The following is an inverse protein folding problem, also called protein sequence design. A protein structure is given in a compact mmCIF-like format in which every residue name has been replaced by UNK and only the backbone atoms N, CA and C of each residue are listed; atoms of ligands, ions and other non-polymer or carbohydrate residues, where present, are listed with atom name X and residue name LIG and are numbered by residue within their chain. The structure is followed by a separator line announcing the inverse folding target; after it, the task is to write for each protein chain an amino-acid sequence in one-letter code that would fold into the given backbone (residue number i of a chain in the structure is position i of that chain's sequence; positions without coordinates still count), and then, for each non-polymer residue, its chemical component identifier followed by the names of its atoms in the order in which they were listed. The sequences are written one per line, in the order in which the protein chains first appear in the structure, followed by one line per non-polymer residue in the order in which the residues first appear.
data_IF_155549072557
#
_entry.id   IF_155549072557
#
_cell.length_a   1.000
_cell.length_b   1.000
_cell.length_c   1.000
_cell.angle_alpha   90.00
_cell.angle_beta   90.00
_cell.angle_gamma   90.00
#
_symmetry.space_group_name_H-M   'P 1'
#
loop_
_entity.id
_entity.type
_entity.pdbx_description
1 polymer ?
#
# COMPACT_ATOMS: atom_id res chain seq x y z
N UNK A 1 9.45 19.67 -38.05
CA UNK A 1 9.33 19.10 -36.45
C UNK A 1 7.86 18.89 -36.35
N UNK A 2 7.60 17.74 -35.95
CA UNK A 2 6.21 17.20 -35.93
C UNK A 2 6.16 17.42 -34.04
N UNK A 3 5.18 17.92 -33.78
CA UNK A 3 4.49 17.89 -32.28
C UNK A 3 3.81 16.95 -32.35
N UNK A 4 3.63 16.51 -31.41
CA UNK A 4 2.69 15.43 -31.19
C UNK A 4 1.96 15.53 -29.76
N UNK A 5 0.13 16.35 -30.83
CA UNK A 5 -0.42 16.41 -29.68
C UNK A 5 -1.52 15.15 -29.04
N UNK A 6 -0.97 15.18 -27.93
CA UNK A 6 -1.41 14.00 -27.28
C UNK A 6 -3.15 14.78 -26.42
N UNK A 7 -4.04 14.56 -27.30
CA UNK A 7 -5.23 14.74 -26.65
C UNK A 7 -5.75 13.55 -25.76
N UNK A 8 -5.56 14.33 -24.20
CA UNK A 8 -6.52 13.49 -23.31
C UNK A 8 -8.21 13.61 -23.36
N UNK A 9 -8.49 12.41 -24.07
CA UNK A 9 -10.70 12.58 -24.41
C UNK A 9 -10.50 11.04 -22.62
N UNK A 10 -10.96 11.71 -21.37
CA UNK A 10 -12.41 11.08 -21.11
C UNK A 10 -12.88 10.50 -21.75
N UNK A 11 -12.30 8.73 -22.08
CA UNK A 11 -13.74 7.78 -22.34
C UNK A 11 -14.25 7.68 -21.25
N UNK A 12 -15.46 8.12 -20.86
CA UNK A 12 -15.90 7.55 -19.87
C UNK A 12 -16.67 6.16 -20.36
N UNK A 13 -16.44 5.37 -19.14
CA UNK A 13 -17.04 3.64 -19.28
C UNK A 13 -18.27 3.85 -18.98
N UNK A 14 -19.58 3.93 -19.82
CA UNK A 14 -20.77 3.46 -19.41
C UNK A 14 -20.91 2.59 -18.04
N UNK A 15 -21.45 2.95 -17.28
CA UNK A 15 -21.68 1.96 -15.90
C UNK A 15 -22.82 1.04 -16.44
N UNK A 16 -23.54 0.27 -17.48
CA UNK A 16 -24.55 -0.27 -17.82
C UNK A 16 -24.08 -1.52 -18.22
N UNK A 17 -24.06 -2.67 -17.47
CA UNK A 17 -24.66 -4.10 -17.64
C UNK A 17 -24.84 -4.47 -16.66
N UNK A 18 -25.90 -4.66 -15.85
CA UNK A 18 -26.67 -6.27 -15.36
C UNK A 18 -27.81 -5.74 -14.60
N UNK A 19 -28.97 -5.58 -15.45
CA UNK A 19 -30.00 -5.13 -15.04
C UNK A 19 -30.75 -6.61 -15.97
N UNK A 20 -31.13 -7.70 -15.33
CA UNK A 20 -32.45 -8.19 -16.02
C UNK A 20 -33.09 -9.22 -14.48
N UNK A 21 -33.88 -9.19 -13.89
CA UNK A 21 -34.84 -9.66 -13.27
C UNK A 21 -35.77 -10.36 -14.38
N UNK A 22 -36.23 -11.99 -14.05
CA UNK A 22 -37.25 -12.66 -14.32
C UNK A 22 -37.68 -12.81 -15.95
N UNK A 23 -37.25 -14.56 -16.17
CA UNK A 23 -38.51 -15.47 -16.90
C UNK A 23 -37.68 -16.16 -15.51
N UNK A 24 -39.06 -17.30 -15.13
CA UNK A 24 -39.12 -18.38 -14.20
C UNK A 24 -39.69 -19.43 -15.54
N UNK A 25 -39.38 -20.92 -15.56
CA UNK A 25 -39.66 -21.83 -15.46
C UNK A 25 -39.85 -22.48 -17.55
N UNK A 26 -39.05 -23.57 -17.41
CA UNK A 26 -39.07 -24.65 -17.70
C UNK A 26 -37.90 -25.20 -18.38
N UNK A 27 -37.30 -26.43 -17.85
CA UNK A 27 -37.54 -27.65 -18.14
C UNK A 27 -35.75 -28.48 -17.57
N UNK A 28 -36.22 -29.95 -16.94
CA UNK A 28 -35.66 -30.97 -16.65
C UNK A 28 -34.36 -31.40 -17.91
N UNK A 29 -33.29 -32.08 -16.59
CA UNK A 29 -32.70 -33.09 -17.30
C UNK A 29 -31.50 -32.89 -18.64
N UNK A 30 -30.12 -32.63 -18.61
CA UNK A 30 -29.76 -34.10 -18.21
C UNK A 30 -27.93 -34.13 -17.99
N UNK A 31 -27.21 -34.95 -17.26
CA UNK A 31 -26.03 -35.33 -17.59
C UNK A 31 -25.03 -34.21 -17.16
N UNK A 32 -24.74 -35.29 -16.08
CA UNK A 32 -22.92 -35.26 -15.16
C UNK A 32 -21.79 -35.52 -16.37
N UNK A 33 -21.29 -34.61 -16.11
CA UNK A 33 -19.86 -34.74 -16.02
C UNK A 33 -18.44 -34.25 -15.33
N UNK A 34 -18.22 -34.77 -14.15
CA UNK A 34 -16.90 -34.47 -13.84
C UNK A 34 -15.49 -35.47 -14.39
N UNK A 35 -14.49 -34.29 -14.73
CA UNK A 35 -13.61 -35.11 -14.99
C UNK A 35 -12.52 -35.04 -13.74
N UNK A 36 -12.42 -36.56 -13.61
CA UNK A 36 -11.37 -37.44 -12.59
C UNK A 36 -9.81 -36.38 -12.68
N UNK A 37 -9.33 -36.03 -11.59
CA UNK A 37 -7.86 -35.93 -11.28
C UNK A 37 -7.30 -37.29 -11.13
N UNK A 38 -6.15 -37.46 -11.90
CA UNK A 38 -5.29 -38.81 -11.92
C UNK A 38 -4.54 -38.71 -10.39
N UNK A 39 -4.69 -39.65 -9.39
CA UNK A 39 -4.37 -40.32 -8.08
C UNK A 39 -2.90 -40.04 -8.51
N UNK A 40 -2.18 -39.31 -8.29
CA UNK A 40 0.08 -39.92 -7.94
C UNK A 40 -0.26 -40.23 -6.92
N UNK A 41 0.26 -41.72 -6.68
CA UNK A 41 0.94 -42.20 -5.42
C UNK A 41 2.08 -41.56 -5.11
N UNK A 42 2.10 -40.54 -4.52
CA UNK A 42 3.77 -40.50 -4.12
C UNK A 42 4.13 -41.10 -2.51
N UNK A 43 5.07 -42.09 -2.90
CA UNK A 43 5.83 -43.06 -1.80
C UNK A 43 6.26 -41.99 -0.54
N UNK A 44 5.76 -41.54 0.79
CA UNK A 44 6.32 -40.64 1.21
C UNK A 44 6.95 -41.21 2.16
N UNK A 45 8.62 -41.06 1.91
CA UNK A 45 9.53 -42.02 2.75
C UNK A 45 10.54 -40.93 3.50
N UNK A 46 10.07 -40.87 4.75
CA UNK A 46 10.98 -40.67 6.18
C UNK A 46 11.87 -39.18 6.27
N UNK A 47 11.78 -38.14 5.39
CA UNK A 47 11.84 -36.74 5.82
C UNK A 47 11.59 -35.58 6.59
N UNK A 48 10.09 -36.16 6.97
CA UNK A 48 9.30 -35.46 7.17
C UNK A 48 9.31 -35.15 8.86
N UNK A 49 10.62 -35.32 9.63
CA UNK A 49 10.77 -35.24 10.76
C UNK A 49 11.86 -34.47 11.49
N UNK A 50 12.85 -33.99 11.09
CA UNK A 50 13.74 -32.90 11.14
C UNK A 50 13.67 -31.93 11.27
N UNK A 51 12.87 -31.16 10.31
CA UNK A 51 12.65 -29.67 9.98
C UNK A 51 11.90 -29.10 11.43
N UNK A 52 10.93 -29.67 11.55
CA UNK A 52 9.57 -29.15 12.33
C UNK A 52 10.24 -29.06 13.62
N UNK A 53 10.79 -30.11 14.13
CA UNK A 53 11.47 -29.79 15.80
C UNK A 53 12.52 -28.70 15.43
N UNK A 54 13.36 -28.07 14.75
CA UNK A 54 14.38 -27.52 14.17
C UNK A 54 13.47 -25.66 14.63
N UNK A 55 12.25 -25.72 13.92
CA UNK A 55 11.49 -24.26 13.77
C UNK A 55 10.86 -23.98 15.10
N UNK A 56 10.38 -25.10 16.24
CA UNK A 56 9.63 -25.03 16.89
C UNK A 56 10.54 -24.69 18.91
N UNK A 57 11.77 -25.64 18.09
CA UNK A 57 12.97 -25.35 19.44
C UNK A 57 13.91 -24.34 18.89
N UNK A 58 14.35 -23.16 19.83
CA UNK A 58 15.77 -22.62 19.11
C UNK A 58 15.86 -20.97 18.73
N UNK A 59 15.61 -19.98 19.54
CA UNK A 59 16.70 -19.09 19.10
C UNK A 59 16.66 -18.71 17.55
N UNK A 60 16.21 -17.46 17.48
CA UNK A 60 16.28 -16.92 16.13
C UNK A 60 17.27 -16.58 15.87
N UNK A 61 18.54 -17.09 16.52
CA UNK A 61 20.03 -16.84 15.38
C UNK A 61 20.14 -18.05 14.33
N UNK A 62 18.98 -19.30 14.40
CA UNK A 62 19.03 -20.11 13.12
C UNK A 62 18.10 -19.67 11.78
N UNK A 63 17.23 -19.04 12.62
CA UNK A 63 16.67 -18.45 11.46
C UNK A 63 17.02 -17.28 11.15
N UNK A 64 17.85 -16.38 11.43
CA UNK A 64 18.83 -15.19 10.89
C UNK A 64 19.96 -15.88 9.80
N UNK A 65 20.09 -17.47 9.83
CA UNK A 65 21.21 -17.95 9.45
C UNK A 65 20.78 -18.47 8.07
N UNK A 66 19.46 -19.10 7.91
CA UNK A 66 18.62 -20.06 6.65
C UNK A 66 18.23 -18.50 6.24
N UNK A 67 17.20 -17.22 6.73
CA UNK A 67 17.12 -15.99 6.01
C UNK A 67 18.13 -15.52 5.44
N UNK A 68 19.73 -15.50 5.84
CA UNK A 68 20.22 -14.90 5.37
C UNK A 68 20.96 -15.78 4.28
N UNK A 69 21.18 -17.09 4.30
CA UNK A 69 21.47 -18.02 3.21
C UNK A 69 20.60 -17.66 1.58
N UNK A 70 19.20 -17.40 2.43
CA UNK A 70 18.68 -17.45 0.71
C UNK A 70 18.46 -15.80 0.60
N UNK A 71 18.79 -14.89 1.71
CA UNK A 71 18.76 -13.41 1.49
C UNK A 71 20.38 -13.15 0.57
N UNK A 72 21.71 -14.17 0.06
CA UNK A 72 22.85 -14.18 0.19
C UNK A 72 22.80 -13.32 -1.10
N UNK A 73 21.71 -12.80 -1.83
CA UNK A 73 22.07 -12.19 -3.21
C UNK A 73 21.29 -11.08 -3.35
N UNK A 74 20.31 -10.77 -2.62
CA UNK A 74 19.25 -9.71 -2.07
C UNK A 74 20.13 -8.38 -1.56
N UNK A 75 20.81 -7.51 -2.12
CA UNK A 75 21.42 -6.41 -1.47
C UNK A 75 20.46 -5.21 -1.65
N UNK A 76 19.13 -5.49 -1.85
CA UNK A 76 18.17 -4.20 -1.81
C UNK A 76 18.02 -3.80 -0.38
N UNK A 77 17.71 -3.13 0.27
CA UNK A 77 17.62 -2.81 1.15
C UNK A 77 16.10 -1.80 1.45
N UNK A 78 15.13 -3.18 0.22
CA UNK A 78 13.71 -2.15 -0.10
C UNK A 78 12.65 -2.68 1.30
N UNK A 79 12.93 -4.15 1.62
CA UNK A 79 12.10 -5.08 2.59
C UNK A 79 12.51 -5.32 3.40
N UNK A 80 12.24 -5.39 5.01
CA UNK A 80 12.44 -6.11 6.06
C UNK A 80 11.29 -7.44 6.62
N UNK A 81 11.52 -8.30 6.76
CA UNK A 81 10.86 -9.53 7.55
C UNK A 81 10.90 -9.56 9.20
N UNK A 82 9.91 -9.78 9.65
CA UNK A 82 9.45 -9.91 10.93
C UNK A 82 10.32 -11.58 11.19
N UNK A 83 11.34 -11.67 12.17
CA UNK A 83 11.86 -12.61 12.96
C UNK A 83 11.84 -12.78 14.12
N UNK A 84 11.24 -12.39 15.08
CA UNK A 84 11.05 -12.20 16.13
C UNK A 84 9.33 -12.17 16.31
N UNK A 85 9.19 -13.64 17.17
CA UNK A 85 8.19 -13.78 17.82
C UNK A 85 7.05 -13.24 18.46
N UNK A 86 7.85 -12.28 19.69
CA UNK A 86 7.02 -11.46 20.30
C UNK A 86 6.46 -10.37 19.73
N UNK A 87 7.34 -9.72 18.26
CA UNK A 87 7.21 -8.41 17.47
C UNK A 87 5.89 -9.16 16.71
N UNK A 88 5.78 -10.62 16.01
CA UNK A 88 4.71 -10.88 15.28
C UNK A 88 3.08 -10.78 16.39
N UNK A 89 3.27 -11.37 17.60
CA UNK A 89 2.57 -11.65 18.37
C UNK A 89 1.89 -10.13 19.20
N UNK A 90 2.68 -9.35 19.21
CA UNK A 90 2.36 -7.81 19.29
C UNK A 90 1.19 -7.39 18.16
N UNK A 91 1.82 -7.42 16.69
CA UNK A 91 0.74 -7.48 15.88
C UNK A 91 -0.32 -7.90 15.76
N UNK A 92 -0.63 -9.60 15.89
CA UNK A 92 -1.64 -10.52 15.54
C UNK A 92 -2.77 -9.86 17.22
N UNK A 93 -2.17 -9.69 18.55
CA UNK A 93 -2.76 -9.11 18.92
C UNK A 93 -3.73 -7.74 18.88
N UNK A 94 -2.55 -7.26 18.54
CA UNK A 94 -3.72 -5.31 17.96
C UNK A 94 -5.02 -5.53 16.99
N UNK A 95 -4.20 -6.43 15.76
CA UNK A 95 -5.30 -7.12 14.58
C UNK A 95 -6.35 -7.35 15.15
N UNK A 96 -5.99 -8.56 15.97
CA UNK A 96 -7.47 -9.57 16.56
C UNK A 96 -8.51 -8.89 17.17
N UNK A 97 -8.39 -7.33 17.68
CA UNK A 97 -9.48 -6.87 18.42
C UNK A 97 -10.29 -6.39 17.26
N UNK A 98 -10.14 -5.78 16.00
CA UNK A 98 -10.83 -5.73 15.17
C UNK A 98 -10.87 -6.23 13.88
N UNK A 99 -11.02 -7.78 14.11
CA UNK A 99 -10.80 -8.58 13.11
C UNK A 99 -12.35 -9.48 13.22
N UNK A 100 -12.79 -9.22 12.42
CA UNK A 100 -14.34 -10.05 12.32
C UNK A 100 -14.09 -11.42 11.31
N UNK A 101 -15.48 -12.53 11.60
CA UNK A 101 -15.45 -13.15 10.59
C UNK A 101 -15.28 -13.21 9.55
N UNK A 102 -15.54 -12.61 9.25
CA UNK A 102 -15.97 -12.44 7.11
C UNK A 102 -14.35 -11.52 6.94
N UNK A 103 -13.31 -11.39 8.24
CA UNK A 103 -12.51 -10.77 7.17
C UNK A 103 -11.77 -12.06 6.12
N UNK A 104 -10.59 -10.92 5.41
CA UNK A 104 -10.00 -11.75 4.45
C UNK A 104 -8.80 -11.09 5.60
N UNK A 105 -7.08 -12.02 5.80
CA UNK A 105 -6.18 -11.55 6.59
C UNK A 105 -5.37 -11.55 4.77
N UNK A 106 -4.47 -10.77 4.62
CA UNK A 106 -3.66 -10.53 3.65
C UNK A 106 -2.09 -9.65 4.07
N UNK A 107 -1.27 -11.23 4.18
CA UNK A 107 0.46 -10.71 4.34
C UNK A 107 1.18 -10.27 3.40
N UNK A 108 2.06 -8.94 3.48
CA UNK A 108 3.02 -8.75 2.51
C UNK A 108 4.11 -8.99 2.77
N UNK A 109 4.39 -10.00 2.07
CA UNK A 109 6.25 -9.98 2.26
C UNK A 109 6.41 -11.39 3.53
N UNK A 110 6.17 -12.34 4.01
CA UNK A 110 5.86 -13.25 5.07
C UNK A 110 7.53 -13.80 5.13
N UNK A 111 8.31 -13.67 4.16
CA UNK A 111 10.10 -14.35 4.03
C UNK A 111 9.44 -15.57 4.72
N UNK A 112 10.12 -16.40 6.23
CA UNK A 112 10.04 -17.22 6.52
C UNK A 112 8.66 -17.82 7.56
N UNK A 113 7.56 -16.76 7.42
CA UNK A 113 6.24 -16.96 7.66
C UNK A 113 6.63 -17.08 9.85
N UNK A 114 7.40 -16.24 10.22
CA UNK A 114 6.88 -16.18 11.70
C UNK A 114 5.33 -15.18 12.30
N UNK A 115 5.48 -14.71 11.25
CA UNK A 115 4.04 -13.62 11.41
C UNK A 115 2.96 -14.74 10.81
N UNK A 116 3.14 -15.31 9.72
CA UNK A 116 1.84 -15.97 9.02
C UNK A 116 1.76 -17.84 10.14
N UNK A 117 2.55 -17.99 10.94
CA UNK A 117 2.31 -18.83 11.90
C UNK A 117 2.12 -18.23 12.94
N UNK A 118 2.02 -17.10 13.65
CA UNK A 118 1.06 -16.47 14.54
C UNK A 118 0.13 -16.27 14.25
N UNK A 119 -0.40 -15.89 12.88
CA UNK A 119 -1.80 -15.62 12.99
C UNK A 119 -2.72 -17.03 12.40
N UNK A 120 -2.02 -17.79 11.71
CA UNK A 120 -2.34 -19.47 11.47
C UNK A 120 -2.99 -20.15 12.77
N UNK A 121 -2.22 -19.90 14.02
CA UNK A 121 -1.90 -20.36 15.29
C UNK A 121 -3.28 -19.92 15.95
N UNK A 122 -3.24 -18.27 16.19
CA UNK A 122 -4.16 -17.15 17.09
C UNK A 122 -5.40 -17.14 16.02
N UNK A 123 -5.49 -17.21 14.80
CA UNK A 123 -6.58 -17.01 14.02
C UNK A 123 -7.02 -17.52 13.48
N UNK A 124 -8.68 -18.12 13.16
CA UNK A 124 -9.30 -19.26 12.50
C UNK A 124 -9.65 -18.52 11.06
N UNK A 125 -9.15 -17.08 10.47
CA UNK A 125 -8.99 -16.85 9.42
C UNK A 125 -8.20 -17.32 8.42
N UNK A 126 -9.00 -17.64 6.83
CA UNK A 126 -7.16 -17.48 5.87
C UNK A 126 -6.90 -16.81 5.81
N UNK A 127 -5.49 -16.57 5.31
CA UNK A 127 -4.64 -15.86 5.14
C UNK A 127 -4.22 -15.97 3.41
N UNK A 128 -3.70 -14.75 2.89
CA UNK A 128 -3.40 -14.59 1.77
C UNK A 128 -1.53 -14.41 1.57
N UNK A 129 -0.77 -15.25 1.45
CA UNK A 129 0.56 -14.68 1.67
C UNK A 129 1.01 -14.49 0.14
N UNK A 130 1.69 -12.69 -0.04
CA UNK A 130 2.01 -12.76 -1.39
C UNK A 130 3.57 -12.75 -0.83
N UNK A 131 4.37 -13.59 -1.41
CA UNK A 131 5.98 -13.22 -1.21
C UNK A 131 6.87 -13.80 -2.67
N UNK A 132 7.37 -12.55 -3.21
CA UNK A 132 8.09 -12.29 -3.93
C UNK A 132 9.23 -13.45 -4.41
N UNK A 133 9.85 -13.19 -3.24
CA UNK A 133 11.24 -14.29 -3.21
C UNK A 133 11.04 -15.74 -3.04
N UNK A 134 11.36 -15.92 -4.15
CA UNK A 134 11.39 -17.56 -5.05
C UNK A 134 11.62 -18.53 -3.67
N UNK A 135 13.00 -18.38 -3.45
CA UNK A 135 13.20 -18.90 -2.06
C UNK A 135 12.81 -18.92 -0.76
N UNK A 136 12.47 -17.94 -0.63
CA UNK A 136 11.38 -17.51 0.76
C UNK A 136 10.13 -18.64 0.99
N UNK A 137 9.64 -18.06 -0.75
CA UNK A 137 7.84 -18.92 -1.02
C UNK A 137 8.09 -20.38 -1.01
N UNK A 138 9.18 -20.89 -1.52
CA UNK A 138 9.19 -22.07 -1.67
C UNK A 138 9.74 -22.46 -0.11
N UNK A 139 10.07 -21.97 0.79
CA UNK A 139 10.61 -22.49 2.18
C UNK A 139 9.43 -22.33 2.94
N UNK A 140 8.17 -21.52 2.96
CA UNK A 140 6.80 -20.89 3.39
C UNK A 140 6.22 -22.00 2.94
N UNK A 141 5.97 -22.73 1.85
CA UNK A 141 5.36 -23.61 1.33
C UNK A 141 5.40 -25.05 1.68
N UNK A 142 6.54 -25.17 2.02
CA UNK A 142 7.50 -26.35 2.23
C UNK A 142 7.04 -26.63 4.03
N UNK A 143 7.48 -25.64 4.70
CA UNK A 143 6.94 -25.82 6.25
C UNK A 143 5.66 -25.32 7.13
N UNK A 144 4.74 -24.48 5.89
CA UNK A 144 3.38 -24.44 6.08
C UNK A 144 2.21 -24.26 5.61
N UNK A 145 2.66 -24.60 4.17
CA UNK A 145 1.27 -24.16 2.92
C UNK A 145 0.71 -26.09 3.32
N UNK A 146 2.30 -26.72 3.44
CA UNK A 146 1.64 -28.29 3.77
C UNK A 146 0.60 -28.75 4.86
N UNK A 147 1.36 -27.60 6.19
CA UNK A 147 0.35 -28.13 7.32
C UNK A 147 -1.04 -27.19 7.48
N UNK A 148 -1.23 -26.12 6.73
CA UNK A 148 -2.72 -25.49 6.35
C UNK A 148 -3.12 -25.48 5.25
N UNK A 149 -3.31 -26.48 4.15
CA UNK A 149 -3.66 -26.50 2.96
C UNK A 149 -5.07 -25.76 2.17
N UNK A 150 -5.97 -25.66 3.43
CA UNK A 150 -7.06 -24.90 3.12
C UNK A 150 -7.20 -23.57 3.09
N UNK A 151 -6.01 -23.06 4.49
CA UNK A 151 -6.21 -21.82 5.00
C UNK A 151 -5.07 -20.44 4.68
N UNK A 152 -3.90 -21.19 3.99
CA UNK A 152 -2.58 -20.39 3.86
C UNK A 152 -2.62 -20.46 2.32
N UNK A 153 -3.08 -19.89 1.81
CA UNK A 153 -2.70 -19.53 0.01
C UNK A 153 -1.57 -18.51 -0.33
N UNK A 154 -0.16 -19.12 -1.04
CA UNK A 154 0.71 -17.91 -1.40
C UNK A 154 0.79 -18.11 -2.57
N UNK A 155 1.49 -16.75 -2.99
CA UNK A 155 1.53 -15.84 -4.39
C UNK A 155 2.65 -15.85 -4.44
N UNK A 156 2.84 -15.56 -5.85
CA UNK A 156 4.25 -14.76 -6.47
C UNK A 156 3.91 -13.40 -6.77
N UNK A 157 3.80 -12.13 -5.66
CA UNK A 157 3.69 -10.82 -6.28
C UNK A 157 4.07 -10.40 -5.12
N UNK A 158 3.81 -8.93 -5.57
CA UNK A 158 4.72 -7.83 -4.26
C UNK A 158 3.26 -7.06 -4.17
N UNK A 159 2.93 -6.66 -2.87
CA UNK A 159 1.51 -6.22 -2.74
C UNK A 159 1.96 -4.75 -3.08
N UNK A 160 3.61 -4.19 -1.58
CA UNK A 160 4.16 -2.88 -1.86
C UNK A 160 4.18 -2.18 -3.99
N UNK A 161 3.90 -3.30 -4.70
CA UNK A 161 4.53 -2.86 -6.28
C UNK A 161 2.79 -2.71 -6.68
N UNK A 162 1.73 -3.06 -6.11
CA UNK A 162 0.23 -2.77 -6.77
C UNK A 162 0.10 -1.41 -7.61
N UNK A 163 0.66 0.04 -7.14
CA UNK A 163 0.27 0.79 -8.35
C UNK A 163 1.10 0.48 -8.99
N UNK A 164 2.92 0.19 -9.14
CA UNK A 164 3.50 0.04 -10.58
C UNK A 164 2.47 -1.55 -11.15
N UNK A 165 1.82 -1.89 -10.75
CA UNK A 165 0.91 -3.41 -11.10
C UNK A 165 0.02 -2.31 -12.72
N UNK A 166 -0.92 -1.58 -11.38
CA UNK A 166 -1.72 -0.78 -12.56
C UNK A 166 -1.27 0.10 -13.47
N UNK A 167 0.34 0.82 -13.31
CA UNK A 167 0.60 1.52 -14.37
C UNK A 167 0.97 0.51 -15.34
N UNK A 168 1.44 -0.47 -15.04
CA UNK A 168 1.41 -1.54 -15.74
C UNK A 168 0.69 -2.30 -17.18
N UNK A 169 -0.72 -2.00 -16.54
CA UNK A 169 -1.58 -2.88 -17.27
C UNK A 169 -2.67 -1.56 -18.11
N UNK A 170 -1.92 -0.36 -17.27
CA UNK A 170 -2.91 0.76 -18.11
C UNK A 170 -2.05 1.14 -20.06
N UNK A 171 -0.83 0.58 -19.58
CA UNK A 171 0.22 0.53 -20.81
C UNK A 171 -0.10 -0.92 -22.00
N UNK A 172 -0.24 -1.77 -21.07
CA UNK A 172 -0.32 -3.17 -21.79
C UNK A 172 -1.71 -3.91 -20.84
N UNK A 173 -2.86 -3.93 -21.64
CA UNK A 173 -3.99 -4.20 -20.82
C UNK A 173 -4.18 -6.17 -20.83
N UNK A 174 -3.10 -6.52 -21.54
CA UNK A 174 -2.90 -8.28 -21.41
C UNK A 174 -1.91 -8.37 -20.43
N UNK A 175 -1.33 -7.58 -19.66
CA UNK A 175 -0.64 -7.62 -18.11
C UNK A 175 -2.18 -7.47 -17.22
N UNK A 176 -1.88 -8.81 -16.49
CA UNK A 176 -3.04 -8.71 -15.48
C UNK A 176 -2.76 -9.08 -14.16
N UNK A 177 -1.38 -8.37 -13.76
CA UNK A 177 -0.80 -8.49 -12.48
C UNK A 177 -1.25 -7.68 -11.49
N UNK A 178 -2.10 -6.66 -11.46
CA UNK A 178 -2.80 -6.06 -10.58
C UNK A 178 -4.51 -7.02 -10.08
N UNK A 179 -4.99 -7.14 -11.07
CA UNK A 179 -5.83 -8.49 -11.21
C UNK A 179 -5.72 -9.39 -10.46
N UNK A 180 -4.35 -9.89 -10.33
CA UNK A 180 -4.17 -11.93 -10.10
C UNK A 180 -3.74 -10.70 -8.32
N UNK A 181 -3.34 -9.84 -8.11
CA UNK A 181 -3.04 -9.52 -6.65
C UNK A 181 -4.35 -9.03 -5.86
N UNK A 182 -5.74 -8.65 -6.80
CA UNK A 182 -6.62 -8.01 -6.04
C UNK A 182 -7.52 -9.29 -6.24
N UNK A 183 -7.71 -9.72 -7.08
CA UNK A 183 -8.94 -11.10 -7.16
C UNK A 183 -9.02 -12.27 -6.11
N UNK A 184 -7.66 -12.62 -5.34
CA UNK A 184 -7.79 -13.37 -4.02
C UNK A 184 -8.67 -12.94 -2.82
N UNK A 185 -8.50 -11.85 -3.09
CA UNK A 185 -9.29 -10.80 -1.91
C UNK A 185 -10.56 -10.20 -1.96
N UNK A 186 -10.88 -10.65 -3.59
CA UNK A 186 -12.13 -10.12 -3.56
C UNK A 186 -13.40 -11.50 -3.37
N UNK A 187 -13.07 -12.73 -3.63
CA UNK A 187 -13.35 -13.92 -3.62
C UNK A 187 -14.44 -14.03 -2.36
N UNK A 188 -14.09 -13.57 -0.91
CA UNK A 188 -14.18 -13.92 0.19
C UNK A 188 -15.40 -13.28 0.32
N UNK A 189 -15.85 -12.43 -0.37
CA UNK A 189 -17.38 -11.69 -0.04
C UNK A 189 -18.62 -11.99 -0.49
N UNK A 190 -20.00 -12.60 0.02
CA UNK A 190 -20.93 -12.50 -0.48
C UNK A 190 -21.86 -11.71 -0.59
N UNK A 191 -21.81 -10.75 -0.38
CA UNK A 191 -22.46 -9.11 -0.11
C UNK A 191 -22.22 -7.70 -0.11
N UNK A 192 -20.80 -7.28 -0.88
CA UNK A 192 -20.39 -6.32 -0.59
C UNK A 192 -18.62 -5.88 -0.92
N UNK A 193 -18.62 -4.52 -0.62
CA UNK A 193 -16.58 -4.57 -0.01
C UNK A 193 -16.15 -5.58 0.47
N UNK A 194 -15.27 -6.52 0.20
CA UNK A 194 -14.53 -7.09 1.09
C UNK A 194 -13.89 -6.66 2.13
N UNK A 195 -13.84 -7.11 3.60
CA UNK A 195 -13.15 -6.43 4.37
C UNK A 195 -12.01 -7.25 4.51
N UNK A 196 -10.39 -6.52 4.17
CA UNK A 196 -9.78 -6.84 3.99
C UNK A 196 -8.63 -6.28 4.84
N UNK A 197 -8.00 -6.82 5.58
CA UNK A 197 -6.96 -6.41 6.69
C UNK A 197 -5.65 -7.42 6.22
N UNK A 198 -4.49 -5.53 5.91
CA UNK A 198 -3.25 -6.00 4.73
C UNK A 198 -2.37 -5.82 6.31
N UNK A 199 -1.61 -6.78 6.42
CA UNK A 199 -0.56 -7.04 7.13
C UNK A 199 0.99 -6.79 6.78
N UNK A 200 2.02 -6.65 7.58
CA UNK A 200 3.40 -6.40 7.08
C UNK A 200 4.00 -5.64 7.43
N UNK A 201 5.26 -5.31 6.98
CA UNK A 201 6.72 -4.47 7.04
C UNK A 201 6.66 -3.60 5.87
N UNK A 202 6.69 -2.34 5.62
CA UNK A 202 6.72 -1.36 5.10
C UNK A 202 7.89 -0.43 5.30
N UNK A 203 8.61 -0.32 3.94
CA UNK A 203 10.14 0.40 4.10
C UNK A 203 10.18 2.02 3.46
N UNK A 204 9.35 1.43 2.56
CA UNK A 204 9.22 2.70 1.16
C UNK A 204 8.13 3.75 1.39
N UNK A 205 8.94 4.79 1.22
CA UNK A 205 7.91 5.93 1.35
C UNK A 205 7.13 6.37 0.43
N UNK A 206 7.06 5.57 -0.91
CA UNK A 206 6.11 5.93 -1.98
C UNK A 206 5.20 4.89 -2.21
N UNK A 207 5.61 3.68 -0.89
CA UNK A 207 4.11 2.85 -0.88
C UNK A 207 2.44 3.94 -0.20
N UNK A 208 3.00 4.86 0.52
CA UNK A 208 2.07 5.58 1.25
C UNK A 208 1.96 6.65 -0.02
N UNK A 209 2.99 7.39 -1.04
CA UNK A 209 2.56 8.35 -1.93
C UNK A 209 1.09 7.58 -2.46
N UNK A 210 1.94 6.29 -3.11
CA UNK A 210 0.64 5.53 -4.13
C UNK A 210 -0.12 4.95 -3.36
N UNK A 211 -0.76 5.18 -1.96
CA UNK A 211 -1.72 4.57 -1.42
C UNK A 211 -2.96 5.49 -1.25
N UNK A 212 -1.90 7.19 -1.04
CA UNK A 212 -3.18 8.57 -1.70
C UNK A 212 -3.08 8.55 -2.98
N UNK A 213 -2.62 8.16 -3.58
CA UNK A 213 -2.92 8.55 -5.32
C UNK A 213 -3.73 6.97 -5.64
N UNK A 214 -3.75 6.20 -5.02
CA UNK A 214 -4.99 4.71 -5.61
C UNK A 214 -6.34 5.51 -4.34
N UNK A 215 -6.19 6.20 -3.80
CA UNK A 215 -7.35 6.93 -2.58
C UNK A 215 -8.07 8.23 -3.52
N UNK A 216 -7.23 8.83 -4.29
CA UNK A 216 -7.79 9.99 -5.05
C UNK A 216 -8.21 9.66 -6.20
N UNK A 217 -7.70 8.47 -6.83
CA UNK A 217 -7.84 8.36 -8.65
C UNK A 217 -8.60 7.10 -8.38
N UNK A 218 -9.45 7.03 -7.18
CA UNK A 218 -10.13 5.27 -6.68
C UNK A 218 -9.89 4.21 -7.53
N UNK A 219 -8.85 4.24 -7.71
CA UNK A 219 -7.91 2.90 -8.48
C UNK A 219 -7.61 1.58 -7.33
N UNK A 220 -7.17 0.53 -7.74
CA UNK A 220 -6.19 0.05 -7.41
C UNK A 220 -7.08 -1.17 -6.26
N UNK A 221 -6.60 -0.71 -4.21
CA UNK A 221 -7.12 -0.76 -3.20
C UNK A 221 -8.78 -0.06 -3.48
N UNK A 222 -8.52 1.42 -4.04
CA UNK A 222 -9.90 1.80 -3.46
C UNK A 222 -11.01 1.85 -4.05
N UNK A 223 -10.79 0.85 -5.80
CA UNK A 223 -11.63 0.41 -6.04
C UNK A 223 -12.84 -0.65 -6.01
N UNK A 224 -12.58 -1.66 -4.89
CA UNK A 224 -13.37 -2.49 -4.73
C UNK A 224 -13.33 -3.20 -2.93
N UNK A 225 -12.16 -3.33 -2.43
CA UNK A 225 -11.72 -3.75 -1.62
C UNK A 225 -11.19 -2.29 -0.37
N UNK A 226 -11.03 -1.27 -0.48
CA UNK A 226 -10.90 -0.31 0.93
C UNK A 226 -10.21 -1.43 2.15
N UNK A 227 -8.87 -1.50 1.89
CA UNK A 227 -8.17 -2.19 2.87
C UNK A 227 -7.88 -1.41 4.27
N UNK A 228 -8.10 -2.13 5.53
CA UNK A 228 -7.60 -1.79 6.88
C UNK A 228 -5.93 -1.90 6.66
N UNK A 229 -4.59 -1.46 7.14
CA UNK A 229 -3.70 -1.80 7.02
C UNK A 229 -3.16 -2.10 8.53
N UNK A 230 -2.31 -3.14 9.29
CA UNK A 230 -1.49 -3.36 9.94
C UNK A 230 0.04 -3.63 9.99
N UNK A 231 0.70 -2.23 9.54
CA UNK A 231 2.02 -2.56 9.24
C UNK A 231 2.88 -1.85 10.81
N UNK A 232 3.84 -2.85 10.31
CA UNK A 232 5.41 -1.89 10.66
C UNK A 232 5.64 -1.01 10.13
N UNK A 233 6.47 0.19 10.91
CA UNK A 233 6.83 0.89 9.94
C UNK A 233 8.39 1.64 10.58
N UNK A 234 9.72 2.13 9.80
CA UNK A 234 10.57 2.51 10.49
C UNK A 234 10.31 4.16 11.30
N UNK A 235 10.64 4.58 12.34
CA UNK A 235 10.75 5.53 12.59
C UNK A 235 10.90 7.08 11.31
N UNK A 236 11.58 6.72 10.64
CA UNK A 236 12.03 8.00 9.25
C UNK A 236 10.59 7.71 8.55
N UNK A 237 9.75 7.15 8.33
CA UNK A 237 8.76 6.67 7.85
C UNK A 237 7.31 7.46 8.57
N UNK A 238 7.31 6.97 9.68
CA UNK A 238 6.30 7.46 10.27
C UNK A 238 6.38 8.72 10.96
N UNK A 239 7.66 9.35 10.99
CA UNK A 239 7.70 11.11 11.45
C UNK A 239 7.79 11.39 10.17
N UNK A 240 7.37 11.05 8.63
CA UNK A 240 7.24 11.67 7.55
C UNK A 240 5.46 11.70 7.19
N UNK A 241 4.97 10.49 7.78
CA UNK A 241 3.44 10.43 7.16
C UNK A 241 2.89 11.01 8.52
N UNK A 242 3.00 11.86 9.73
CA UNK A 242 2.52 12.27 10.78
C UNK A 242 2.64 13.39 11.17
N UNK A 243 1.62 14.47 11.35
CA UNK A 243 1.99 15.76 11.58
C UNK A 243 2.65 15.91 12.96
N UNK A 244 3.76 16.10 13.33
CA UNK A 244 4.22 16.21 15.07
C UNK A 244 3.81 17.63 15.34
N UNK A 245 3.37 17.89 16.39
CA UNK A 245 3.09 19.25 17.28
C UNK A 245 4.72 19.91 17.19
N UNK A 246 5.51 18.80 17.72
CA UNK A 246 7.02 19.44 18.02
C UNK A 246 7.71 19.60 16.72
N UNK A 247 7.98 19.38 15.84
CA UNK A 247 8.18 19.52 14.00
C UNK A 247 7.95 20.17 13.61
N UNK A 248 8.88 21.61 13.20
CA UNK A 248 8.31 22.63 12.64
C UNK A 248 8.58 21.80 10.73
N UNK A 249 9.80 21.08 10.29
CA UNK A 249 9.37 20.38 9.62
C UNK A 249 8.49 19.18 9.06
N UNK A 250 7.43 19.09 8.61
CA UNK A 250 7.04 17.94 8.02
C UNK A 250 7.04 17.95 6.30
N UNK A 251 6.94 16.41 6.57
CA UNK A 251 7.41 16.07 4.59
C UNK A 251 5.61 16.58 4.08
N UNK A 252 6.34 16.88 2.69
CA UNK A 252 4.54 17.41 1.82
C UNK A 252 3.71 16.12 2.01
N UNK A 253 3.81 15.03 2.47
CA UNK A 253 2.87 13.93 2.25
C UNK A 253 2.00 13.99 3.73
N UNK A 254 2.84 14.74 4.65
CA UNK A 254 2.08 14.02 6.20
C UNK A 254 0.46 14.83 6.62
N UNK A 255 0.62 15.95 5.48
CA UNK A 255 -1.19 16.48 5.43
C UNK A 255 -1.93 15.46 4.72
N UNK A 256 -1.64 15.22 3.66
CA UNK A 256 -2.46 14.84 2.49
C UNK A 256 -2.82 12.99 3.17
N UNK A 257 -1.30 12.67 3.89
CA UNK A 257 -1.66 11.29 4.04
C UNK A 257 -2.62 11.40 5.29
N UNK A 258 -2.73 12.23 6.54
CA UNK A 258 -3.60 12.27 7.70
C UNK A 258 -4.99 12.77 7.49
N UNK A 259 -5.11 13.67 5.93
CA UNK A 259 -6.58 13.88 5.30
C UNK A 259 -7.15 12.72 4.24
N UNK A 260 -6.38 11.87 3.88
CA UNK A 260 -6.86 10.78 3.51
C UNK A 260 -7.07 9.22 4.06
N UNK A 261 -6.42 9.38 5.00
CA UNK A 261 -6.44 8.40 5.79
C UNK A 261 -6.43 8.58 7.40
N UNK A 262 -7.17 7.86 8.49
CA UNK A 262 -7.00 7.70 9.50
C UNK A 262 -5.81 7.34 10.08
N UNK A 263 -4.90 7.08 10.54
CA UNK A 263 -3.35 7.05 11.35
C UNK A 263 -3.24 6.65 12.90
N UNK A 264 -3.49 5.43 13.38
CA UNK A 264 -3.55 5.08 14.29
C UNK A 264 -2.23 4.38 14.96
N UNK A 265 -1.34 5.17 16.09
CA UNK A 265 -0.17 4.05 16.79
C UNK A 265 -0.79 2.95 17.44
N UNK A 266 -0.47 1.88 17.30
CA UNK A 266 -0.58 1.07 18.12
C UNK A 266 0.20 0.77 19.15
N UNK A 267 1.50 0.20 18.58
CA UNK A 267 2.58 -0.74 19.65
C UNK A 267 4.42 0.05 19.02
N UNK A 268 5.28 -0.36 19.76
CA UNK A 268 6.89 -0.05 18.74
C UNK A 268 7.22 -1.34 19.47
N UNK A 269 8.22 -1.87 18.32
CA UNK A 269 8.82 -2.81 18.50
C UNK A 269 10.66 -2.29 18.26
N UNK A 270 11.49 -3.12 18.71
CA UNK A 270 12.73 -3.01 18.50
C UNK A 270 13.29 -3.34 17.21
N UNK A 271 13.98 -2.83 16.76
CA UNK A 271 14.56 -3.34 14.72
C UNK A 271 15.21 -4.71 14.94
N UNK A 272 15.95 -5.04 16.21
CA UNK A 272 16.52 -6.41 16.10
C UNK A 272 15.50 -7.48 16.09
N UNK A 273 14.41 -7.20 15.84
CA UNK A 273 13.40 -8.47 15.40
C UNK A 273 12.85 -8.24 13.67
N UNK A 274 13.63 -7.60 13.06
CA UNK A 274 13.71 -7.42 11.85
C UNK A 274 14.70 -7.70 11.07
N UNK A 275 14.67 -8.84 9.76
CA UNK A 275 15.63 -8.30 8.65
C UNK A 275 15.30 -8.31 7.39
N UNK A 276 16.50 -7.87 6.38
CA UNK A 276 17.77 -7.69 7.36
C UNK A 276 17.97 -6.67 7.57
N UNK A 277 18.97 -6.43 8.94
CA UNK A 277 19.12 -5.27 9.84
C UNK A 277 19.49 -3.96 8.55
N UNK A 278 18.84 -3.55 8.65
CA UNK A 278 19.28 -2.12 7.91
C UNK A 278 20.67 -1.46 8.20
N UNK A 279 21.17 -1.40 7.09
CA UNK A 279 22.48 -0.84 7.87
C UNK A 279 22.37 0.64 8.31
N UNK A 280 23.18 1.27 9.02
CA UNK A 280 23.08 2.06 9.39
C UNK A 280 24.03 3.12 8.41
N UNK A 281 23.22 4.32 7.67
CA UNK A 281 23.52 4.58 6.59
C UNK A 281 25.15 5.66 7.59
N UNK A 282 26.20 5.62 7.25
CA UNK A 282 27.78 6.39 7.48
C UNK A 282 28.09 6.72 9.04
N UNK A 283 29.40 6.28 9.24
CA UNK A 283 29.71 6.37 10.32
C UNK A 283 29.75 7.46 11.60
N UNK A 284 29.31 8.88 11.47
CA UNK A 284 29.08 9.83 12.14
C UNK A 284 27.77 10.54 12.24
N UNK A 285 26.86 9.85 12.04
CA UNK A 285 25.51 10.96 12.53
C UNK A 285 24.49 9.65 14.50
N UNK A 286 24.87 10.83 14.84
CA UNK A 286 24.84 10.18 16.35
C UNK A 286 22.87 10.55 15.82
N UNK A 287 22.51 8.90 15.95
CA UNK A 287 21.71 8.17 15.99
C UNK A 287 20.35 9.01 16.65
N UNK A 288 19.04 9.63 16.28
CA UNK A 288 18.54 10.27 16.87
C UNK A 288 17.89 9.27 18.28
N UNK A 289 17.29 9.91 18.82
CA UNK A 289 16.72 8.44 19.79
C UNK A 289 15.19 7.98 19.46
N UNK A 290 15.39 6.82 19.29
CA UNK A 290 13.93 6.21 18.51
C UNK A 290 14.73 5.73 17.07
N UNK A 291 15.50 6.25 16.57
CA UNK A 291 16.15 5.85 14.97
C UNK A 291 16.01 4.47 15.49
N UNK A 292 16.22 3.58 16.22
CA UNK A 292 16.25 1.90 16.38
C UNK A 292 14.78 1.52 16.49
N UNK A 293 13.69 2.44 16.60
CA UNK A 293 12.14 1.54 16.41
C UNK A 293 11.35 1.33 15.18
N UNK A 294 10.74 0.56 15.41
CA UNK A 294 9.39 -0.08 14.60
C UNK A 294 8.14 0.14 15.15
N UNK A 295 7.72 1.14 14.38
CA UNK A 295 6.38 1.25 14.72
C UNK A 295 5.04 0.56 14.32
N UNK A 296 4.52 0.22 14.76
CA UNK A 296 2.99 -0.62 14.75
C UNK A 296 1.64 0.62 14.19
N UNK A 297 1.19 0.70 13.18
CA UNK A 297 0.48 1.41 12.79
C UNK A 297 -0.90 0.79 12.00
N UNK A 298 -1.91 1.55 12.55
CA UNK A 298 -3.39 1.37 11.67
C UNK A 298 -3.38 2.32 10.74
N UNK A 299 -3.81 2.17 9.61
CA UNK A 299 -4.25 2.71 8.93
C UNK A 299 -5.53 2.54 8.13
N UNK A 300 -6.76 3.29 8.03
CA UNK A 300 -7.92 3.23 7.36
C UNK A 300 -8.65 4.42 6.88
N UNK A 301 -8.79 4.12 5.55
CA UNK A 301 -9.38 5.30 4.26
C UNK A 301 -10.51 5.76 5.33
N UNK A 302 -10.20 7.15 4.86
CA UNK A 302 -11.50 8.24 5.29
C UNK A 302 -12.66 8.30 4.09
N UNK A 303 -13.19 7.01 4.14
CA UNK A 303 -14.19 6.79 2.97
C UNK A 303 -15.46 8.05 2.66
N UNK A 304 -15.43 8.67 4.13
CA UNK A 304 -16.44 10.20 4.27
C UNK A 304 -16.13 10.84 3.77
N UNK A 305 -14.88 11.05 3.19
CA UNK A 305 -14.27 12.45 2.17
C UNK A 305 -14.85 12.03 0.66
N UNK A 306 -15.16 10.66 0.43
CA UNK A 306 -15.55 11.21 -1.19
C UNK A 306 -17.20 11.35 -1.23
N UNK A 307 -18.19 11.32 0.39
CA UNK A 307 -19.41 12.01 0.34
C UNK A 307 -19.12 13.36 0.23
N UNK A 308 -18.35 14.17 0.55
CA UNK A 308 -18.06 15.24 0.93
C UNK A 308 -16.66 15.95 -0.43
N UNK A 309 -16.57 15.32 -1.44
CA UNK A 309 -16.09 15.76 -2.79
C UNK A 309 -15.86 14.90 -3.52
N UNK A 310 -16.36 15.45 -4.71
CA UNK A 310 -16.66 13.79 -5.95
C UNK A 310 -15.44 14.01 -6.48
N UNK A 311 -15.82 12.78 -7.05
CA UNK A 311 -14.45 11.93 -8.05
C UNK A 311 -13.70 12.79 -8.51
N UNK A 312 -14.37 13.88 -9.31
CA UNK A 312 -13.92 14.79 -10.41
C UNK A 312 -12.76 15.96 -9.71
N UNK A 313 -13.59 16.34 -8.15
CA UNK A 313 -13.04 17.63 -7.84
C UNK A 313 -11.84 17.19 -6.66
N UNK A 314 -12.05 15.51 -6.34
CA UNK A 314 -10.83 14.96 -5.44
C UNK A 314 -9.11 14.91 -6.11
N UNK A 315 -9.46 15.29 -7.63
CA UNK A 315 -7.86 15.05 -8.11
C UNK A 315 -7.79 16.33 -7.51
N UNK A 316 -8.46 17.67 -7.83
CA UNK A 316 -7.77 18.91 -7.88
C UNK A 316 -7.87 19.20 -5.98
N UNK A 317 -8.62 19.03 -5.77
CA UNK A 317 -8.09 18.86 -4.25
C UNK A 317 -6.71 18.52 -4.10
N UNK A 318 -6.61 17.28 -4.33
CA UNK A 318 -4.88 16.87 -4.21
C UNK A 318 -4.01 17.97 -4.32
N UNK A 319 -4.66 17.63 -5.67
CA UNK A 319 -3.47 19.13 -6.34
C UNK A 319 -2.92 20.15 -5.59
N UNK A 320 -4.22 20.89 -4.83
CA UNK A 320 -4.18 21.94 -3.93
C UNK A 320 -3.49 21.42 -2.45
N UNK A 321 -4.06 20.21 -2.31
CA UNK A 321 -3.45 19.35 -0.59
C UNK A 321 -1.73 19.17 -1.49
N UNK A 322 -1.65 19.07 -2.29
CA UNK A 322 -0.05 18.35 -2.03
C UNK A 322 0.77 19.83 -2.55
N UNK A 323 -0.04 20.79 -3.44
CA UNK A 323 1.03 22.00 -3.11
C UNK A 323 0.48 22.70 -1.92
N UNK A 324 -0.75 22.98 -0.69
CA UNK A 324 0.07 24.01 0.89
C UNK A 324 0.70 22.83 1.21
N UNK A 325 0.41 21.60 1.08
CA UNK A 325 1.68 20.98 2.10
C UNK A 325 2.91 21.32 1.74
N UNK A 326 3.73 21.81 0.32
CA UNK A 326 4.70 22.45 0.49
C UNK A 326 5.47 23.86 0.89
N UNK A 327 4.21 24.09 1.62
CA UNK A 327 4.37 25.79 2.32
C UNK A 327 5.72 26.05 2.78
N UNK A 328 6.52 26.87 2.55
CA UNK A 328 7.71 27.25 3.79
C UNK A 328 7.24 27.32 5.19
N UNK A 329 8.26 27.34 5.93
CA UNK A 329 7.57 27.49 7.54
C UNK A 329 6.99 28.58 7.73
N UNK A 330 7.84 30.01 7.22
CA UNK A 330 7.40 31.58 7.18
C UNK A 330 6.85 31.80 6.32
N UNK A 331 5.69 30.48 5.33
CA UNK A 331 4.64 31.10 4.31
C UNK A 331 2.91 30.90 4.99
N UNK A 332 2.08 31.16 4.35
CA UNK A 332 0.73 30.81 4.76
C UNK A 332 0.15 30.38 4.26
N UNK A 333 -1.08 30.06 4.40
CA UNK A 333 -1.62 29.32 3.10
C UNK A 333 -2.56 30.93 2.77
N UNK A 334 -2.88 31.34 3.13
CA UNK A 334 -2.88 32.63 2.21
C UNK A 334 -1.89 33.15 1.27
N UNK A 335 -0.36 33.39 2.00
CA UNK A 335 0.01 33.60 1.25
C UNK A 335 0.54 33.00 -0.61
N UNK A 336 0.20 31.59 -0.13
CA UNK A 336 0.11 30.41 -1.40
C UNK A 336 -1.18 30.47 -2.33
N UNK A 337 -2.67 30.98 -1.74
CA UNK A 337 -3.53 30.61 -2.60
C UNK A 337 -3.83 32.47 -3.63
N UNK A 338 -2.99 33.45 -2.59
CA UNK A 338 -3.17 34.24 -3.90
C UNK A 338 -1.90 34.66 -4.78
N UNK A 339 -1.02 33.45 -4.74
CA UNK A 339 -0.13 32.75 -6.30
C UNK A 339 -0.98 32.78 -7.35
N UNK A 340 -2.02 32.41 -6.74
CA UNK A 340 -2.88 31.49 -8.08
C UNK A 340 -4.40 32.51 -8.18
N UNK A 341 -5.08 33.45 -7.27
CA UNK A 341 -6.05 34.29 -7.28
C UNK A 341 -5.19 35.79 -6.44
N UNK A 342 -4.91 36.48 -6.92
CA UNK A 342 -4.93 37.69 -5.92
C UNK A 342 -5.95 37.77 -5.21
N UNK A 343 -5.63 38.85 -4.19
CA UNK A 343 -6.58 39.03 -3.29
C UNK A 343 -7.70 38.21 -2.52
N UNK A 344 -7.24 37.16 -2.83
CA UNK A 344 -8.50 36.18 -2.35
C UNK A 344 -8.36 35.87 -0.64
N UNK A 345 -7.69 36.56 -0.26
CA UNK A 345 -7.13 36.65 1.71
C UNK A 345 -8.61 37.33 1.97
N UNK A 346 -9.20 38.48 1.82
CA UNK A 346 -10.44 38.77 2.69
C UNK A 346 -11.55 37.72 2.92
N UNK A 347 -11.56 36.75 1.72
CA UNK A 347 -13.14 36.22 1.51
C UNK A 347 -12.61 34.97 2.53
N UNK A 348 -11.26 34.97 2.66
CA UNK A 348 -10.76 33.39 3.37
C UNK A 348 -11.07 34.06 4.80
N UNK A 349 -10.28 35.09 5.35
CA UNK A 349 -10.44 36.06 6.73
C UNK A 349 -12.06 36.02 7.14
N UNK A 350 -12.93 36.19 6.26
CA UNK A 350 -14.58 36.35 6.47
C UNK A 350 -14.90 35.34 7.01
N UNK A 351 -14.53 34.21 6.67
CA UNK A 351 -14.83 32.57 7.06
C UNK A 351 -13.89 31.71 8.64
N UNK A 352 -13.28 32.94 8.63
CA UNK A 352 -11.98 32.50 9.80
C UNK A 352 -11.21 31.99 9.44
N UNK A 353 -10.71 31.68 8.41
CA UNK A 353 -9.03 31.66 8.33
C UNK A 353 -8.29 33.13 8.78
N UNK A 354 -7.44 32.95 9.88
CA UNK A 354 -6.17 33.73 10.13
C UNK A 354 -5.07 33.45 8.78
N UNK A 355 -4.71 35.02 8.87
CA UNK A 355 -3.55 35.15 7.77
C UNK A 355 -2.05 34.14 8.06
N UNK A 356 -2.25 34.17 9.81
CA UNK A 356 -0.97 33.40 10.20
C UNK A 356 -1.08 31.88 10.16
N UNK A 357 -2.42 31.20 9.57
CA UNK A 357 -2.58 30.29 9.46
C UNK A 357 -1.69 29.44 8.12
N UNK A 358 -0.56 28.60 8.76
CA UNK A 358 0.11 27.46 8.33
C UNK A 358 -0.95 26.11 7.99
N UNK A 359 -0.68 25.80 7.06
CA UNK A 359 -1.45 24.34 6.55
C UNK A 359 -1.70 23.52 7.84
N UNK A 360 -0.28 23.16 8.19
CA UNK A 360 -0.51 22.45 9.19
C UNK A 360 -0.83 22.34 10.68
N UNK A 361 -1.59 23.33 10.40
CA UNK A 361 -2.13 23.69 11.93
C UNK A 361 -3.46 23.51 11.60
N UNK A 362 -4.13 23.32 10.53
CA UNK A 362 -5.88 23.56 10.16
C UNK A 362 -6.04 22.29 9.82
N UNK A 363 -7.00 21.76 10.77
CA UNK A 363 -8.41 20.69 10.43
C UNK A 363 -8.44 20.29 9.12
N UNK A 364 -9.20 18.98 8.91
CA UNK A 364 -9.64 18.76 7.74
C UNK A 364 -10.56 19.72 7.09
N UNK A 365 -11.85 20.48 7.97
CA UNK A 365 -12.20 20.79 7.79
C UNK A 365 -12.16 22.11 7.22
N UNK A 366 -11.11 22.73 7.79
CA UNK A 366 -10.66 23.99 7.93
C UNK A 366 -10.20 24.12 6.35
N UNK A 367 -9.24 22.83 5.65
CA UNK A 367 -8.84 22.70 4.99
C UNK A 367 -9.40 22.74 3.82
N UNK A 368 -10.62 21.55 3.74
CA UNK A 368 -11.87 21.58 3.46
C UNK A 368 -12.43 23.20 2.97
N UNK A 369 -12.67 23.89 3.81
CA UNK A 369 -13.23 25.24 3.69
C UNK A 369 -12.45 26.23 3.20
N UNK A 370 -11.22 26.04 3.12
CA UNK A 370 -10.21 27.12 2.65
C UNK A 370 -10.51 26.50 0.76
N UNK A 371 -10.24 25.14 0.78
CA UNK A 371 -10.65 24.94 -0.76
C UNK A 371 -11.68 25.29 -1.24
N UNK A 372 -13.10 25.12 -1.15
CA UNK A 372 -14.06 25.27 -1.05
C UNK A 372 -14.46 27.18 -0.99
N UNK A 373 -13.53 27.79 -0.70
CA UNK A 373 -13.74 29.25 -0.96
C UNK A 373 -13.03 29.43 -1.73
N UNK A 374 -11.42 28.71 -1.67
CA UNK A 374 -10.63 28.97 -3.55
C UNK A 374 -11.91 28.93 -4.68
N UNK A 375 -12.26 27.81 -5.42
CA UNK A 375 -13.20 27.32 -5.90
C UNK A 375 -13.66 28.17 -6.22
N UNK A 376 -14.94 29.19 -5.22
CA UNK A 376 -15.51 29.83 -5.55
C UNK A 376 -15.23 31.34 -5.71
N UNK A 377 -13.66 31.66 -6.00
CA UNK A 377 -13.81 32.77 -6.27
C UNK A 377 -13.99 33.30 -7.57
N UNK A 378 -14.38 34.52 -8.13
CA UNK A 378 -14.70 34.97 -9.21
C UNK A 378 -13.71 34.80 -10.44
N UNK A 379 -12.31 34.52 -9.80
CA UNK A 379 -11.18 34.24 -10.71
C UNK A 379 -10.49 33.36 -10.73
N UNK A 380 -11.50 32.28 -10.46
CA UNK A 380 -10.88 30.41 -10.59
C UNK A 380 -10.86 29.84 -11.29
N UNK A 381 -11.56 30.02 -12.44
CA UNK A 381 -11.56 29.44 -14.00
C UNK A 381 -10.43 30.10 -14.88
N UNK A 382 -10.13 31.28 -14.57
CA UNK A 382 -9.19 31.96 -15.36
C UNK A 382 -7.68 31.86 -14.71
N UNK A 383 -7.63 31.24 -13.11
CA UNK A 383 -6.64 31.18 -12.91
C UNK A 383 -5.11 30.23 -13.17
N UNK A 384 -4.19 29.96 -13.00
CA UNK A 384 -3.21 29.60 -13.28
C UNK A 384 -3.45 27.81 -12.84
N UNK A 385 -4.43 27.56 -11.54
CA UNK A 385 -4.48 26.44 -10.94
C UNK A 385 -4.80 25.70 -11.92
N UNK A 386 -6.07 25.24 -13.01
CA UNK A 386 -5.86 24.51 -14.04
C UNK A 386 -5.12 24.32 -14.61
N UNK A 387 -4.01 24.81 -15.26
CA UNK A 387 -3.30 24.45 -16.23
C UNK A 387 -1.77 23.70 -15.13
N UNK A 388 -1.86 24.19 -13.97
CA UNK A 388 -0.83 23.64 -12.94
C UNK A 388 -1.49 21.88 -12.66
N UNK A 389 -2.68 22.01 -12.49
CA UNK A 389 -3.24 20.68 -12.31
C UNK A 389 -2.95 19.87 -12.90
N UNK A 390 -3.30 19.98 -14.35
CA UNK A 390 -2.86 18.92 -15.57
C UNK A 390 -1.65 18.58 -15.56
N UNK A 391 -0.82 20.07 -14.79
CA UNK A 391 0.83 19.32 -15.35
C UNK A 391 1.06 18.02 -14.32
N UNK A 392 0.56 18.53 -13.36
CA UNK A 392 0.56 17.59 -11.77
C UNK A 392 -0.03 16.31 -12.10
N UNK A 393 -1.22 15.95 -12.89
CA UNK A 393 -1.39 15.26 -13.44
C UNK A 393 -0.50 14.20 -14.33
N UNK A 394 -0.04 14.79 -14.89
CA UNK A 394 0.78 14.44 -16.14
C UNK A 394 2.27 13.79 -15.72
N UNK A 395 2.47 14.63 -14.68
CA UNK A 395 3.81 14.12 -14.17
C UNK A 395 3.82 13.05 -13.41
N UNK A 396 2.36 13.29 -12.64
CA UNK A 396 2.15 11.48 -11.78
C UNK A 396 1.97 10.00 -12.64
N UNK A 397 1.94 10.76 -14.02
CA UNK A 397 1.76 9.48 -14.88
C UNK A 397 3.13 9.09 -15.57
N UNK A 398 4.16 9.93 -15.58
CA UNK A 398 5.32 10.19 -16.40
C UNK A 398 6.50 9.31 -14.92
N UNK A 399 6.25 10.03 -13.85
CA UNK A 399 7.52 9.74 -12.79
C UNK A 399 7.62 7.76 -12.32
N UNK A 400 6.78 7.22 -12.87
CA UNK A 400 6.33 5.97 -12.20
C UNK A 400 6.79 5.15 -13.73
N UNK A 401 7.09 5.74 -15.06
CA UNK A 401 7.59 5.18 -16.18
C UNK A 401 9.16 4.99 -16.19
N UNK A 402 9.80 6.06 -15.07
CA UNK A 402 11.28 5.93 -14.86
C UNK A 402 11.63 4.78 -14.17
N UNK A 403 10.98 4.61 -12.91
CA UNK A 403 11.20 3.60 -11.84
C UNK A 403 10.88 1.90 -12.37
N UNK A 404 9.77 1.98 -13.66
CA UNK A 404 9.89 0.17 -14.25
C UNK A 404 10.98 -0.02 -14.88
N UNK A 405 11.05 1.47 -15.75
CA UNK A 405 11.97 0.88 -16.72
C UNK A 405 13.60 0.93 -16.09
N UNK A 406 13.93 1.35 -15.41
CA UNK A 406 15.00 1.23 -14.70
C UNK A 406 14.94 -0.08 -14.26
N UNK A 407 13.82 -0.60 -13.51
CA UNK A 407 14.49 -2.33 -12.92
C UNK A 407 14.29 -3.54 -14.04
N UNK A 408 13.55 -2.92 -15.59
CA UNK A 408 13.43 -4.07 -16.11
C UNK A 408 14.76 -3.72 -16.95
N UNK A 409 15.54 -3.12 -16.88
CA UNK A 409 17.23 -2.71 -17.59
C UNK A 409 18.16 -3.31 -16.65
N UNK A 410 17.81 -2.98 -15.21
CA UNK A 410 18.48 -3.40 -14.40
C UNK A 410 18.63 -5.43 -14.18
N UNK A 411 17.69 -5.76 -14.41
CA UNK A 411 17.21 -7.09 -14.10
C UNK A 411 17.67 -7.88 -15.43
N UNK A 412 17.80 -7.42 -16.69
CA UNK A 412 17.80 -8.15 -17.87
C UNK A 412 19.45 -7.93 -17.98
N UNK A 413 20.06 -7.06 -17.41
CA UNK A 413 21.31 -6.85 -17.24
C UNK A 413 21.79 -8.05 -16.31
N UNK A 414 21.65 -8.02 -14.86
CA UNK A 414 21.41 -9.47 -14.21
C UNK A 414 21.48 -11.02 -14.77
N UNK A 415 20.85 -10.71 -15.69
CA UNK A 415 20.87 -12.33 -16.62
C UNK A 415 22.15 -12.61 -17.68
N UNK A 416 22.14 -11.20 -18.78
CA UNK A 416 22.96 -11.36 -19.03
C UNK A 416 24.70 -11.23 -18.60
N UNK A 417 24.92 -10.90 -17.53
CA UNK A 417 26.71 -11.17 -17.04
C UNK A 417 26.04 -12.96 -16.30
N UNK A 418 25.11 -13.67 -16.27
CA UNK A 418 25.22 -15.18 -15.52
C UNK A 418 25.02 -16.09 -16.90
N UNK A 419 25.07 -15.20 -17.75
CA UNK A 419 25.29 -16.13 -19.15
C UNK A 419 26.45 -15.87 -20.26
N UNK A 420 27.46 -15.17 -19.16
CA UNK A 420 28.81 -14.99 -19.77
C UNK A 420 30.01 -15.65 -19.17
N UNK A 421 29.54 -15.76 -17.25
CA UNK A 421 29.92 -16.53 -16.48
C UNK A 421 29.84 -17.93 -16.72
N UNK A 422 29.33 -18.62 -17.56
CA UNK A 422 28.98 -20.41 -17.65
C UNK A 422 29.06 -20.72 -18.95
#
# INVERSE_FOLDING_TARGET
MRSKQYSLNSVLYDSKIYNNENIAENNKSELSVHPEVPSIKLETNNIKCKINDKYDNENGKDLFKILRSHLKNVTSGKRQYIMDFDVAEKLVRHLSKDLEKEDVIVECSPGLGVLTRKLLTQTNHNIIAYEPHESLRSSLVDVLGLQYPSRLHIYDLDVQKFYSYYISERRDPGRKLLHKLLYPMCLHGNSGISPVKIVGVIFDMKFFARLVLSFVFQCCFYEDIFPIFYLYIPNRIFDRIVVGSKNFSYHYLSIPFQIYFHLEHLDVASRSGFYPPLRAHGRNTRMAPGSNNMYLIKISPRKELWEMISKDELEKFEFFMNTVSRIKRNDTLLMCLERWIPDCGPQLIKNGLNIFNHPKNLTLEQLLLAYKIFTNLPLYEESPFHNQCIQFAARLGEKDTEVSEHQTVTAANDEKDKLLDS
#
